data_IF_406533862952
#
_entry.id   IF_406533862952
#
_cell.length_a   1.000
_cell.length_b   1.000
_cell.length_c   1.000
_cell.angle_alpha   90.00
_cell.angle_beta   90.00
_cell.angle_gamma   90.00
#
_symmetry.space_group_name_H-M   'P 1'
#
loop_
_entity.id
_entity.type
_entity.pdbx_description
1 polymer ?
#
# COMPACT_ATOMS: atom_id res chain seq x y z
N UNK A 1 30.11 -7.42 -17.41
CA UNK A 1 28.83 -8.10 -18.58
C UNK A 1 29.80 -7.70 -20.00
N UNK A 2 30.65 -6.79 -20.00
CA UNK A 2 30.92 -7.06 -21.42
C UNK A 2 32.03 -8.09 -21.51
N UNK A 3 32.57 -8.78 -20.76
CA UNK A 3 33.76 -10.00 -20.74
C UNK A 3 33.00 -11.21 -21.23
N UNK A 4 31.45 -10.98 -20.74
CA UNK A 4 30.59 -12.12 -20.99
C UNK A 4 29.44 -12.21 -22.01
N UNK A 5 29.69 -11.14 -22.76
CA UNK A 5 28.25 -11.15 -23.43
C UNK A 5 28.07 -11.81 -24.97
N UNK A 6 29.19 -12.44 -25.09
CA UNK A 6 28.78 -13.75 -26.31
C UNK A 6 28.29 -14.89 -25.89
N UNK A 7 28.32 -14.90 -24.65
CA UNK A 7 27.48 -16.33 -24.09
C UNK A 7 26.34 -15.94 -23.15
N UNK A 8 26.24 -14.74 -22.79
CA UNK A 8 25.48 -14.39 -21.36
C UNK A 8 24.33 -13.51 -22.10
N UNK A 9 22.96 -13.66 -21.75
CA UNK A 9 21.94 -12.39 -21.98
C UNK A 9 21.45 -12.18 -20.73
N UNK A 10 21.68 -10.94 -20.35
CA UNK A 10 21.27 -10.29 -18.93
C UNK A 10 19.69 -9.48 -19.18
N UNK A 11 18.77 -10.01 -18.51
CA UNK A 11 17.68 -9.10 -18.40
C UNK A 11 17.41 -8.72 -16.74
N UNK A 12 17.43 -7.59 -16.92
CA UNK A 12 17.35 -6.80 -15.31
C UNK A 12 15.40 -6.25 -14.89
N UNK A 13 15.07 -6.95 -14.12
CA UNK A 13 13.72 -5.77 -13.86
C UNK A 13 14.05 -4.89 -12.56
N UNK A 14 13.58 -4.38 -12.69
CA UNK A 14 13.55 -3.40 -11.79
C UNK A 14 12.20 -2.17 -11.71
N UNK A 15 11.58 -2.03 -10.42
CA UNK A 15 10.46 -0.65 -10.42
C UNK A 15 10.68 0.43 -10.85
N UNK A 16 11.99 1.07 -10.34
CA UNK A 16 12.80 2.48 -10.61
C UNK A 16 14.31 2.15 -11.22
N UNK A 17 14.87 3.08 -11.98
CA UNK A 17 16.02 2.83 -12.46
C UNK A 17 16.98 4.18 -11.32
N UNK A 18 16.27 4.18 -10.57
CA UNK A 18 17.72 4.99 -9.75
C UNK A 18 18.18 4.10 -8.98
N UNK A 19 17.47 3.04 -8.34
CA UNK A 19 18.28 1.77 -7.96
C UNK A 19 19.29 1.02 -8.75
N UNK A 20 19.66 1.43 -9.99
CA UNK A 20 20.49 0.76 -10.81
C UNK A 20 21.75 1.58 -10.98
N UNK A 21 22.73 1.44 -10.74
CA UNK A 21 23.91 2.09 -10.77
C UNK A 21 24.04 2.46 -12.32
N UNK A 22 25.16 3.88 -12.74
CA UNK A 22 25.04 4.31 -14.15
C UNK A 22 25.81 3.57 -15.13
N UNK A 23 27.05 2.74 -14.55
CA UNK A 23 27.66 1.90 -15.25
C UNK A 23 26.61 0.76 -16.01
N UNK A 24 25.61 0.19 -15.62
CA UNK A 24 24.92 -0.66 -15.79
C UNK A 24 24.00 0.05 -16.85
N UNK A 25 23.31 1.04 -16.30
CA UNK A 25 22.23 1.65 -17.42
C UNK A 25 22.84 2.36 -18.89
N UNK A 26 24.25 2.40 -18.84
CA UNK A 26 24.66 2.84 -19.93
C UNK A 26 24.91 1.50 -21.00
N UNK A 27 25.21 0.56 -20.46
CA UNK A 27 25.42 -0.89 -20.88
C UNK A 27 24.28 -1.67 -21.64
N UNK A 28 23.04 -1.34 -20.94
CA UNK A 28 21.81 -1.69 -21.09
C UNK A 28 20.78 -1.27 -21.92
N UNK A 29 19.94 -1.74 -22.85
CA UNK A 29 18.39 -1.01 -23.36
C UNK A 29 17.85 -0.91 -22.11
N UNK A 30 16.80 0.88 -21.95
CA UNK A 30 16.17 0.03 -21.63
C UNK A 30 14.97 0.47 -21.85
N UNK A 31 13.97 -0.19 -21.53
CA UNK A 31 12.58 -0.87 -21.61
C UNK A 31 11.61 -0.25 -20.55
N UNK A 32 10.82 0.63 -21.18
CA UNK A 32 10.45 1.25 -20.36
C UNK A 32 8.75 -0.11 -19.85
N UNK A 33 7.99 -1.10 -19.46
CA UNK A 33 6.90 -1.03 -19.12
C UNK A 33 6.00 -0.67 -18.15
N UNK A 34 4.99 0.07 -19.14
CA UNK A 34 3.51 0.93 -18.14
C UNK A 34 3.09 -0.11 -17.41
N UNK A 35 2.42 0.44 -16.22
CA UNK A 35 1.55 -0.02 -15.63
C UNK A 35 0.31 -0.39 -16.18
N UNK A 36 -0.68 -1.46 -16.07
CA UNK A 36 -2.01 -1.44 -17.36
C UNK A 36 -2.71 -0.53 -17.04
N UNK A 37 -3.97 -0.14 -18.03
CA UNK A 37 -4.61 0.63 -17.79
C UNK A 37 -5.89 -0.37 -17.16
N UNK A 38 -7.28 0.35 -16.77
CA UNK A 38 -8.28 -0.36 -15.67
C UNK A 38 -9.14 -1.43 -17.25
N UNK A 39 -8.95 -0.87 -18.77
CA UNK A 39 -9.71 -2.17 -19.64
C UNK A 39 -8.80 -2.93 -19.43
N UNK A 40 -7.80 -2.88 -19.62
CA UNK A 40 -6.27 -3.88 -19.80
C UNK A 40 -6.64 -5.28 -18.25
N UNK A 41 -7.08 -4.55 -17.18
CA UNK A 41 -7.07 -5.44 -16.22
C UNK A 41 -8.29 -6.43 -15.99
N UNK A 42 -9.34 -5.53 -16.91
CA UNK A 42 -10.63 -5.90 -17.08
C UNK A 42 -10.30 -6.98 -18.31
N UNK A 43 -9.87 -7.01 -19.15
CA UNK A 43 -9.76 -8.08 -20.37
C UNK A 43 -9.08 -9.53 -19.79
N UNK A 44 -7.64 -9.09 -18.71
CA UNK A 44 -7.04 -10.24 -18.16
C UNK A 44 -7.85 -11.09 -17.19
N UNK A 45 -9.01 -10.30 -16.31
CA UNK A 45 -9.62 -10.60 -15.18
C UNK A 45 -10.86 -11.47 -16.21
N UNK A 46 -11.10 -11.08 -17.62
CA UNK A 46 -12.55 -11.96 -18.35
C UNK A 46 -11.32 -13.41 -18.78
N UNK A 47 -10.17 -13.37 -19.21
CA UNK A 47 -9.42 -14.29 -19.59
C UNK A 47 -9.04 -15.27 -18.56
N UNK A 48 -9.05 -14.89 -17.30
CA UNK A 48 -9.10 -15.83 -15.87
C UNK A 48 -10.26 -15.85 -15.87
N UNK A 49 -11.73 -15.60 -16.08
CA UNK A 49 -13.00 -16.33 -15.94
C UNK A 49 -12.52 -17.45 -16.55
N UNK A 50 -12.96 -17.21 -17.52
CA UNK A 50 -12.76 -18.13 -19.13
C UNK A 50 -12.27 -19.53 -19.06
N UNK A 51 -11.19 -19.31 -18.25
CA UNK A 51 -10.30 -20.67 -17.87
C UNK A 51 -10.91 -21.25 -16.64
N UNK A 52 -11.27 -20.39 -15.57
CA UNK A 52 -11.83 -21.12 -14.53
C UNK A 52 -13.29 -21.28 -15.04
N UNK A 53 -14.23 -21.08 -16.21
CA UNK A 53 -15.56 -21.80 -16.02
C UNK A 53 -16.47 -21.37 -15.43
N UNK A 54 -15.80 -19.69 -14.65
CA UNK A 54 -16.59 -18.83 -14.04
C UNK A 54 -17.45 -17.34 -14.33
N UNK A 55 -18.34 -17.30 -14.42
CA UNK A 55 -18.91 -16.28 -14.82
C UNK A 55 -19.93 -15.26 -14.09
N UNK A 56 -18.88 -14.09 -14.01
CA UNK A 56 -18.99 -13.40 -12.53
C UNK A 56 -19.98 -12.01 -13.13
N UNK A 57 -20.26 -11.13 -12.19
CA UNK A 57 -21.49 -10.36 -12.34
C UNK A 57 -20.51 -9.07 -13.06
N UNK A 58 -20.97 -8.40 -14.64
CA UNK A 58 -20.10 -7.29 -15.78
C UNK A 58 -19.61 -6.49 -14.71
N UNK A 59 -20.16 -6.16 -13.34
CA UNK A 59 -19.42 -4.62 -12.65
C UNK A 59 -18.36 -5.02 -11.81
N UNK A 60 -18.45 -6.87 -11.73
CA UNK A 60 -16.80 -6.85 -10.68
C UNK A 60 -15.56 -6.42 -11.64
N UNK A 61 -15.65 -6.60 -12.48
CA UNK A 61 -13.75 -6.35 -12.72
C UNK A 61 -13.61 -4.81 -13.13
N UNK A 62 -14.54 -4.67 -12.87
CA UNK A 62 -14.34 -2.33 -13.31
C UNK A 62 -14.01 -2.49 -11.83
N UNK A 63 -15.11 -2.46 -10.96
CA UNK A 63 -15.16 -2.06 -9.57
C UNK A 63 -13.45 -2.83 -8.95
N UNK A 64 -12.73 -3.78 -9.08
CA UNK A 64 -11.84 -4.56 -8.96
C UNK A 64 -10.55 -4.07 -9.84
N UNK A 65 -10.48 -3.60 -11.12
CA UNK A 65 -9.71 -2.77 -11.46
C UNK A 65 -9.31 -2.05 -10.86
N UNK A 66 -10.38 -0.53 -10.36
CA UNK A 66 -10.58 0.89 -10.04
C UNK A 66 -9.37 0.37 -8.27
N UNK A 67 -10.08 -0.60 -7.44
CA UNK A 67 -9.65 -0.61 -6.12
C UNK A 67 -8.35 -1.01 -6.25
N UNK A 68 -7.70 -1.92 -6.99
CA UNK A 68 -6.30 -2.73 -6.74
C UNK A 68 -5.31 -1.46 -7.50
N UNK A 69 -5.55 -0.31 -7.81
CA UNK A 69 -5.19 0.99 -7.97
C UNK A 69 -3.61 0.66 -9.16
N UNK A 70 -4.25 -0.06 -10.47
CA UNK A 70 -3.55 -0.65 -11.50
C UNK A 70 -2.43 -1.77 -11.26
N UNK A 71 -2.43 -2.10 -10.01
CA UNK A 71 -1.85 -3.32 -9.81
C UNK A 71 -2.28 -4.47 -9.95
N UNK A 72 -1.76 -5.12 -11.11
CA UNK A 72 -2.64 -7.19 -11.99
C UNK A 72 -2.21 -7.69 -11.15
N UNK A 73 -1.64 -7.80 -10.16
CA UNK A 73 -1.63 -8.65 -9.08
C UNK A 73 -2.41 -9.01 -8.05
N UNK A 74 -2.15 -7.56 -7.39
CA UNK A 74 -3.24 -7.41 -6.50
C UNK A 74 -4.86 -7.46 -7.22
N UNK A 75 -5.44 -7.57 -8.32
CA UNK A 75 -6.33 -7.32 -8.99
C UNK A 75 -6.67 -8.98 -9.24
N UNK A 76 -5.64 -9.86 -9.67
CA UNK A 76 -5.72 -11.69 -9.35
C UNK A 76 -6.19 -11.43 -8.08
N UNK A 77 -5.46 -11.68 -6.97
CA UNK A 77 -5.77 -12.01 -5.95
C UNK A 77 -6.86 -11.47 -5.67
N UNK A 78 -7.04 -10.33 -5.60
CA UNK A 78 -8.84 -9.56 -5.05
C UNK A 78 -10.07 -10.64 -6.03
N UNK A 79 -9.70 -11.38 -6.99
CA UNK A 79 -10.66 -11.74 -7.88
C UNK A 79 -10.69 -12.88 -7.42
N UNK A 80 -9.69 -14.01 -6.85
CA UNK A 80 -9.25 -14.96 -6.44
C UNK A 80 -10.18 -14.98 -4.87
N UNK A 81 -10.25 -14.08 -4.14
CA UNK A 81 -10.33 -13.75 -2.80
C UNK A 81 -12.07 -13.80 -2.81
N UNK A 82 -12.55 -12.70 -3.80
CA UNK A 82 -14.17 -12.97 -4.08
C UNK A 82 -14.41 -14.32 -4.50
N UNK A 83 -13.93 -15.17 -5.31
CA UNK A 83 -14.60 -15.71 -5.97
C UNK A 83 -14.62 -17.39 -4.62
N UNK A 84 -13.42 -17.41 -4.00
CA UNK A 84 -13.34 -18.21 -2.48
C UNK A 84 -14.06 -17.82 -1.81
N UNK A 85 -14.93 -16.61 -1.62
CA UNK A 85 -15.28 -16.63 -0.38
C UNK A 85 -16.94 -16.66 -0.79
N UNK A 86 -17.09 -16.55 -1.98
CA UNK A 86 -18.68 -16.28 -2.53
C UNK A 86 -19.18 -17.12 -3.54
N UNK A 87 -20.25 -18.38 -3.53
CA UNK A 87 -20.58 -19.32 -4.35
C UNK A 87 -21.24 -18.73 -5.35
N UNK A 88 -22.23 -17.18 -5.25
CA UNK A 88 -22.57 -16.20 -6.12
C UNK A 88 -21.96 -15.11 -6.05
N UNK A 89 -21.92 -14.57 -7.36
CA UNK A 89 -21.28 -12.90 -7.32
C UNK A 89 -22.10 -12.02 -7.98
N UNK A 90 -22.14 -10.80 -7.11
CA UNK A 90 -23.50 -10.10 -8.18
C UNK A 90 -22.36 -8.55 -8.01
N UNK A 91 -23.02 -7.61 -8.88
CA UNK A 91 -22.34 -6.25 -9.16
C UNK A 91 -22.20 -5.57 -7.72
N UNK A 92 -22.79 -6.11 -6.83
CA UNK A 92 -23.07 -5.36 -5.19
C UNK A 92 -21.74 -5.95 -3.82
N UNK A 93 -21.30 -7.50 -4.11
CA UNK A 93 -20.68 -8.25 -3.64
C UNK A 93 -19.58 -7.32 -3.22
N UNK A 94 -19.13 -7.36 -2.08
CA UNK A 94 -17.94 -6.56 -1.22
C UNK A 94 -16.68 -7.18 -2.07
N UNK A 95 -15.71 -6.25 -2.03
CA UNK A 95 -14.40 -6.66 -2.55
C UNK A 95 -13.60 -6.66 -1.00
N UNK A 96 -13.07 -8.10 -0.13
CA UNK A 96 -12.56 -8.38 0.76
C UNK A 96 -11.25 -7.87 0.23
N UNK A 97 -10.80 -6.47 1.32
CA UNK A 97 -9.28 -5.91 1.50
C UNK A 97 -8.61 -7.16 2.06
N UNK A 98 -7.28 -6.63 1.75
CA UNK A 98 -6.14 -7.49 2.37
C UNK A 98 -6.49 -7.27 4.21
N UNK A 99 -5.83 -8.59 4.49
CA UNK A 99 -5.61 -8.54 6.42
C UNK A 99 -4.89 -7.34 6.79
N UNK A 100 -3.83 -7.26 6.09
CA UNK A 100 -3.14 -6.54 6.39
C UNK A 100 -3.31 -5.14 6.44
N UNK A 101 -3.90 -4.23 5.36
CA UNK A 101 -4.98 -2.88 4.82
C UNK A 101 -6.16 -2.90 5.77
N UNK A 102 -6.44 -4.07 6.34
CA UNK A 102 -7.65 -4.40 7.41
C UNK A 102 -7.09 -3.70 8.63
N UNK A 103 -6.14 -4.36 9.12
CA UNK A 103 -5.23 -3.96 9.97
C UNK A 103 -4.74 -2.55 10.22
N UNK A 104 -4.15 -2.12 9.18
CA UNK A 104 -3.96 -0.53 9.43
C UNK A 104 -5.18 0.27 9.53
N UNK A 105 -5.96 -0.41 8.89
CA UNK A 105 -7.32 0.90 9.10
C UNK A 105 -7.85 0.72 10.33
N UNK A 106 -7.70 -0.37 11.22
CA UNK A 106 -7.97 -0.63 12.75
C UNK A 106 -7.32 0.33 13.39
N UNK A 107 -5.91 -0.11 13.02
CA UNK A 107 -4.85 1.11 13.74
C UNK A 107 -5.46 2.48 13.67
N UNK A 108 -5.55 2.79 12.27
CA UNK A 108 -6.12 4.18 12.10
C UNK A 108 -7.14 4.34 13.28
N UNK A 109 -8.53 4.00 13.20
CA UNK A 109 -9.61 4.53 13.94
C UNK A 109 -9.26 4.06 15.20
N UNK A 110 -8.47 3.45 16.21
CA UNK A 110 -7.55 3.53 17.49
C UNK A 110 -7.05 4.78 17.77
N UNK A 111 -5.93 5.72 16.96
CA UNK A 111 -5.05 6.21 17.23
C UNK A 111 -6.39 7.61 16.79
N UNK A 112 -7.35 7.10 15.88
CA UNK A 112 -8.01 8.60 15.71
C UNK A 112 -9.58 8.95 17.17
N UNK A 113 -9.53 7.44 17.70
CA UNK A 113 -10.40 7.52 19.41
C UNK A 113 -9.52 7.80 20.13
N UNK A 114 -8.58 7.52 20.88
CA UNK A 114 -7.79 7.57 21.85
C UNK A 114 -6.47 7.81 21.74
N UNK A 115 -5.67 8.92 22.60
CA UNK A 115 -4.33 9.64 22.48
C UNK A 115 -4.10 9.75 23.55
N UNK A 116 -3.79 8.36 23.81
CA UNK A 116 -2.71 8.10 25.61
C UNK A 116 -1.70 7.53 25.54
N UNK A 117 -0.25 7.17 26.44
CA UNK A 117 0.31 6.45 25.89
C UNK A 117 0.34 4.60 25.83
N UNK A 118 -0.92 4.56 26.91
CA UNK A 118 -1.42 3.35 26.55
C UNK A 118 -1.91 2.57 25.23
N UNK A 119 -2.79 3.38 24.17
CA UNK A 119 -3.16 3.03 23.02
C UNK A 119 -1.73 3.15 22.36
N UNK A 120 -0.65 4.37 22.60
CA UNK A 120 0.30 3.81 21.49
C UNK A 120 1.11 2.30 21.81
N UNK A 121 1.30 1.52 23.09
CA UNK A 121 1.63 0.73 23.15
C UNK A 121 0.50 -0.71 22.55
N UNK A 122 -0.77 -0.63 22.65
CA UNK A 122 -1.50 -1.31 21.82
C UNK A 122 -1.03 -1.21 20.04
N UNK A 123 -0.84 -0.01 19.57
CA UNK A 123 -0.77 -0.03 18.25
C UNK A 123 0.67 -0.44 17.87
N UNK A 124 1.83 -0.35 18.55
CA UNK A 124 3.04 -1.20 18.89
C UNK A 124 2.81 -2.90 18.68
N UNK A 125 2.44 -3.13 19.35
CA UNK A 125 2.15 -4.42 19.07
C UNK A 125 1.12 -4.78 17.50
N UNK A 126 0.57 -4.37 17.38
CA UNK A 126 -0.20 -4.27 15.56
C UNK A 126 1.02 -4.07 14.83
N UNK A 127 1.41 -2.88 14.82
CA UNK A 127 2.39 -2.43 14.14
C UNK A 127 3.97 -3.47 13.91
N UNK A 128 4.31 -4.27 14.92
CA UNK A 128 4.92 -5.57 15.31
C UNK A 128 4.57 -6.81 14.65
N UNK A 129 3.42 -7.06 14.43
CA UNK A 129 2.22 -8.31 13.71
C UNK A 129 2.66 -7.37 12.16
N UNK A 130 2.32 -6.50 11.75
CA UNK A 130 2.62 -6.09 10.08
C UNK A 130 4.17 -6.22 9.63
N UNK A 131 5.20 -6.05 10.76
CA UNK A 131 6.20 -6.02 10.96
C UNK A 131 6.61 -7.91 10.38
N UNK A 132 6.43 -8.36 11.26
CA UNK A 132 6.31 -10.16 10.87
C UNK A 132 6.19 -10.39 10.00
N UNK A 133 4.53 -10.21 9.35
CA UNK A 133 4.32 -10.61 7.96
C UNK A 133 5.11 -9.97 6.90
N UNK A 134 6.01 -9.59 7.25
CA UNK A 134 6.99 -9.09 6.01
C UNK A 134 6.50 -7.82 4.96
N UNK A 135 5.41 -6.62 6.02
CA UNK A 135 4.89 -5.88 4.74
C UNK A 135 5.85 -4.80 5.06
N UNK A 136 6.58 -3.98 3.86
CA UNK A 136 7.43 -3.11 4.24
C UNK A 136 7.01 -2.04 4.76
N UNK A 137 7.68 -1.23 5.65
CA UNK A 137 7.79 -0.47 6.81
C UNK A 137 6.92 1.08 5.68
N UNK A 138 7.77 1.53 4.63
CA UNK A 138 7.28 2.64 3.90
C UNK A 138 5.61 1.94 3.62
N UNK A 139 5.06 0.87 3.53
CA UNK A 139 4.49 0.87 2.66
C UNK A 139 3.17 0.75 4.48
N UNK A 140 3.59 -0.02 5.19
CA UNK A 140 3.15 1.02 6.22
C UNK A 140 2.31 2.48 6.30
N UNK A 141 4.00 3.10 6.36
CA UNK A 141 3.34 4.51 6.88
C UNK A 141 2.53 5.14 5.82
N UNK A 142 2.41 5.02 4.63
CA UNK A 142 2.25 5.33 3.37
C UNK A 142 0.79 5.26 3.33
N UNK A 143 0.34 3.83 4.09
CA UNK A 143 -0.97 3.39 3.76
C UNK A 143 -1.88 3.86 5.19
N UNK A 144 -0.94 3.88 6.39
CA UNK A 144 -1.42 4.77 7.25
C UNK A 144 -1.74 5.98 7.33
N UNK A 145 -0.96 6.47 6.59
CA UNK A 145 -1.14 8.08 6.44
C UNK A 145 -2.34 8.99 5.84
N UNK A 146 -2.41 7.85 4.29
CA UNK A 146 -3.62 8.11 3.67
C UNK A 146 -5.30 7.55 4.08
N UNK A 147 -4.98 6.83 5.23
CA UNK A 147 -6.18 6.33 6.02
C UNK A 147 -6.39 7.40 7.36
N UNK A 148 -5.84 8.09 7.78
CA UNK A 148 -5.84 9.23 8.69
C UNK A 148 -5.67 10.48 7.70
N UNK A 149 -5.36 10.68 6.95
CA UNK A 149 -5.88 11.95 6.27
C UNK A 149 -6.98 11.62 5.43
N UNK A 150 -7.47 10.69 5.12
CA UNK A 150 -9.41 10.66 5.07
C UNK A 150 -9.93 10.60 6.31
N UNK A 151 -9.74 11.21 7.23
CA UNK A 151 -10.69 11.06 8.83
C UNK A 151 -10.13 12.11 9.56
N UNK A 152 -9.37 13.19 8.44
CA UNK A 152 -8.89 14.74 9.59
C UNK A 152 -9.48 15.69 8.48
N UNK A 153 -9.55 17.04 8.79
CA UNK A 153 -9.88 18.12 8.01
C UNK A 153 -8.49 18.98 7.62
N UNK A 154 -9.32 19.17 6.41
CA UNK A 154 -8.18 20.04 5.53
C UNK A 154 -6.92 20.58 5.93
N UNK A 155 -7.14 21.46 6.72
CA UNK A 155 -6.36 22.08 8.09
C UNK A 155 -4.88 21.21 8.19
N UNK A 156 -4.96 20.29 8.89
CA UNK A 156 -4.33 19.62 9.36
C UNK A 156 -3.24 18.54 8.51
N UNK A 157 -3.92 18.05 7.30
CA UNK A 157 -3.30 17.51 5.98
C UNK A 157 -1.84 17.68 5.67
N UNK A 158 -1.63 18.99 5.65
CA UNK A 158 -0.40 19.68 5.07
C UNK A 158 0.30 18.98 6.38
N UNK A 159 0.64 18.79 7.79
CA UNK A 159 1.77 18.86 8.83
C UNK A 159 1.66 17.53 8.81
N UNK A 160 0.12 16.49 8.61
CA UNK A 160 0.57 15.25 8.53
C UNK A 160 1.34 14.45 7.50
N UNK A 161 1.23 14.92 6.04
CA UNK A 161 2.12 14.97 5.12
C UNK A 161 3.33 15.12 5.52
N UNK A 162 3.89 16.02 6.05
CA UNK A 162 5.10 16.61 6.14
C UNK A 162 5.96 15.55 7.11
N UNK A 163 5.34 15.16 8.56
CA UNK A 163 5.81 14.66 9.14
C UNK A 163 6.03 12.80 8.81
N UNK A 164 5.14 12.71 7.76
CA UNK A 164 4.86 11.44 7.74
C UNK A 164 6.26 10.93 6.60
N UNK A 165 6.53 11.90 5.44
CA UNK A 165 7.51 12.65 4.54
C UNK A 165 8.45 12.38 5.75
N UNK A 166 8.84 13.22 6.58
CA UNK A 166 10.34 12.65 7.53
C UNK A 166 10.68 11.40 8.23
N UNK A 167 9.39 11.32 8.62
CA UNK A 167 9.49 9.52 9.00
C UNK A 167 9.36 8.52 7.94
N UNK A 168 9.29 8.90 6.84
CA UNK A 168 9.74 8.02 6.12
C UNK A 168 10.96 7.94 5.30
N UNK A 169 11.59 9.22 5.35
CA UNK A 169 13.27 9.64 5.21
C UNK A 169 14.02 8.76 6.29
N UNK A 170 13.83 8.88 7.72
CA UNK A 170 14.36 8.33 8.91
C UNK A 170 13.82 6.61 8.78
N UNK A 171 13.14 6.33 8.32
CA UNK A 171 12.93 4.56 8.05
C UNK A 171 13.97 4.07 7.18
N UNK A 172 14.28 5.02 6.07
CA UNK A 172 15.12 4.40 5.11
C UNK A 172 16.30 4.23 5.42
N UNK A 173 16.87 5.50 6.28
CA UNK A 173 18.42 6.33 6.57
C UNK A 173 18.72 5.30 8.11
N UNK A 174 17.34 5.06 8.74
CA UNK A 174 17.97 4.26 10.29
C UNK A 174 17.63 2.96 10.17
N UNK A 175 17.88 2.40 11.09
CA UNK A 175 18.12 0.59 11.21
C UNK A 175 17.41 -0.19 12.22
N UNK A 176 16.15 0.60 13.00
CA UNK A 176 14.92 0.00 13.96
C UNK A 176 14.24 0.81 13.45
N UNK A 177 13.26 0.14 12.36
CA UNK A 177 11.48 0.86 11.57
C UNK A 177 10.73 1.17 12.54
N UNK A 178 10.72 0.05 13.59
CA UNK A 178 9.54 0.49 14.84
C UNK A 178 9.42 1.57 15.39
N UNK A 179 10.88 1.96 15.74
CA UNK A 179 10.96 3.38 16.53
C UNK A 179 10.05 4.87 15.69
N UNK A 180 10.82 4.50 14.55
CA UNK A 180 10.04 5.50 13.44
C UNK A 180 8.38 5.50 13.21
N UNK A 181 7.90 4.49 12.85
CA UNK A 181 6.77 4.05 12.66
C UNK A 181 5.49 4.75 13.94
N UNK A 182 6.22 3.95 15.40
CA UNK A 182 5.72 4.36 16.73
C UNK A 182 5.86 6.13 16.76
N UNK A 183 7.06 6.68 16.61
CA UNK A 183 7.10 8.23 16.40
C UNK A 183 6.27 8.89 15.91
N UNK A 184 6.06 8.41 14.27
CA UNK A 184 5.57 8.94 13.60
C UNK A 184 3.54 8.72 14.20
N UNK A 185 3.00 8.10 15.23
CA UNK A 185 2.12 7.89 15.39
C UNK A 185 2.34 8.80 16.80
N UNK A 186 2.74 8.94 17.31
CA UNK A 186 3.05 9.81 19.00
C UNK A 186 2.89 11.62 18.08
N UNK A 187 3.77 11.45 16.69
CA UNK A 187 3.70 13.06 16.40
C UNK A 187 2.35 13.34 16.21
N UNK A 188 1.25 12.18 15.09
CA UNK A 188 -0.02 12.57 14.91
C UNK A 188 -0.68 12.55 15.92
N UNK A 189 -1.47 12.02 16.47
CA UNK A 189 -1.39 12.02 18.18
C UNK A 189 -1.45 13.72 18.43
N UNK A 190 -0.37 13.92 18.90
CA UNK A 190 0.10 15.47 19.45
C UNK A 190 -0.34 16.33 18.47
N UNK A 191 -0.48 16.38 17.53
CA UNK A 191 -0.92 17.02 16.01
C UNK A 191 -2.34 17.46 16.33
N UNK A 192 -2.68 16.55 16.09
CA UNK A 192 -4.23 15.86 16.19
C UNK A 192 -5.28 16.63 17.55
N UNK A 193 -4.31 16.67 18.37
CA UNK A 193 -4.96 17.28 20.05
C UNK A 193 -4.45 18.19 20.23
N UNK A 194 -3.45 18.96 19.17
CA UNK A 194 -3.17 21.02 19.07
C UNK A 194 -3.93 21.28 18.40
N UNK A 195 -4.54 20.63 17.28
CA UNK A 195 -5.72 20.88 16.75
C UNK A 195 -7.23 21.32 17.27
N UNK A 196 -7.38 20.15 18.25
CA UNK A 196 -8.40 20.32 18.26
C UNK A 196 -8.61 21.49 19.75
N UNK A 197 -7.88 21.49 21.10
CA UNK A 197 -7.69 22.47 21.50
C UNK A 197 -8.15 23.90 20.68
N UNK A 198 -7.20 24.17 19.83
CA UNK A 198 -7.20 25.43 18.97
C UNK A 198 -8.34 25.58 18.30
N UNK A 199 -9.47 24.55 18.34
CA UNK A 199 -10.86 24.98 17.55
C UNK A 199 -11.85 24.95 18.80
N UNK A 200 -11.09 24.76 20.22
CA UNK A 200 -12.32 24.95 21.55
C UNK A 200 -12.33 26.53 22.11
N UNK A 201 -11.37 27.26 21.40
CA UNK A 201 -11.11 28.15 22.12
C UNK A 201 -11.43 29.06 20.72
#
# INVERSE_FOLDING_TARGET
>A
MEKYSPNLRLILLANSTSNIIAPIRSRTLLVRVAAPSHDQICDVLAQAAKKESWDPAPGLHKRIAVESGRNLRKALLMYEAVHAQNETVTDSTPIPPADWEALIGQIAKEIMDEHTPARILQVRSKLYDLLTHCIPPTTILKTLTFKLLAMIDDGLKGDVIKWSAFYEHRIKTGTKVIFHLEAFVAKFMRIFEMYLMSMEM
#
